data_IF_509335249529
#
_entry.id   IF_509335249529
#
_cell.length_a   1.000
_cell.length_b   1.000
_cell.length_c   1.000
_cell.angle_alpha   90.00
_cell.angle_beta   90.00
_cell.angle_gamma   90.00
#
_symmetry.space_group_name_H-M   'P 1'
#
loop_
_entity.id
_entity.type
_entity.pdbx_description
1 polymer ?
#
# COMPACT_ATOMS: atom_id res chain seq x y z
N UNK A 1 -6.46 22.67 0.99
CA UNK A 1 -7.15 22.22 0.56
C UNK A 1 -5.74 21.40 -0.20
N UNK A 2 -6.33 19.63 -0.25
CA UNK A 2 -5.12 18.82 -0.88
C UNK A 2 -5.12 19.16 -2.49
N UNK A 3 -3.95 18.90 -2.73
CA UNK A 3 -3.64 18.94 -4.20
C UNK A 3 -2.16 17.64 -4.44
N UNK A 4 -2.77 16.83 -5.41
CA UNK A 4 -1.76 15.95 -5.73
C UNK A 4 -0.94 16.46 -6.77
N UNK A 5 0.42 15.98 -6.84
CA UNK A 5 1.42 15.84 -7.63
C UNK A 5 1.96 14.91 -8.32
N UNK A 6 2.54 14.63 -9.63
CA UNK A 6 3.75 13.66 -10.02
C UNK A 6 4.13 13.66 -10.62
N UNK A 7 5.43 13.11 -9.84
CA UNK A 7 6.85 13.09 -10.22
C UNK A 7 7.56 11.73 -10.41
N UNK A 8 8.73 12.21 -11.77
CA UNK A 8 9.42 10.80 -12.16
C UNK A 8 10.23 10.84 -10.85
N UNK A 9 10.41 9.58 -10.57
CA UNK A 9 11.76 8.81 -9.29
C UNK A 9 13.00 8.44 -10.10
N UNK A 10 13.75 8.26 -9.84
CA UNK A 10 15.21 7.53 -10.45
C UNK A 10 15.61 7.12 -9.32
N UNK A 11 14.85 5.98 -8.58
CA UNK A 11 15.24 5.27 -7.41
C UNK A 11 16.79 4.57 -7.61
N UNK A 12 17.59 4.55 -6.52
CA UNK A 12 19.06 3.90 -6.44
C UNK A 12 18.69 2.18 -6.29
N UNK A 13 19.76 1.49 -6.66
CA UNK A 13 19.74 -0.07 -7.03
C UNK A 13 18.63 -0.29 -5.34
N UNK A 14 19.32 0.33 -4.67
CA UNK A 14 18.59 -0.40 -3.50
C UNK A 14 17.23 0.16 -2.96
N UNK A 15 17.16 1.12 -3.10
CA UNK A 15 15.83 2.20 -3.22
C UNK A 15 14.45 0.95 -4.45
N UNK A 16 15.39 0.55 -5.41
CA UNK A 16 14.27 -0.50 -6.37
C UNK A 16 14.13 -1.80 -5.82
N UNK A 17 15.45 -2.59 -5.26
CA UNK A 17 15.06 -3.22 -4.39
C UNK A 17 13.73 -3.34 -3.01
N UNK A 18 13.74 -2.57 -2.48
CA UNK A 18 13.48 -2.22 -1.51
C UNK A 18 11.51 -1.96 -2.12
N UNK A 19 11.54 -1.24 -2.88
CA UNK A 19 10.23 -0.66 -3.94
C UNK A 19 9.34 -2.24 -4.17
N UNK A 20 10.77 -3.31 -4.96
CA UNK A 20 10.07 -4.55 -5.12
C UNK A 20 9.34 -5.39 -4.32
N UNK A 21 10.24 -5.40 -2.87
CA UNK A 21 9.72 -5.79 -1.21
C UNK A 21 8.53 -5.25 -1.59
N UNK A 22 8.14 -3.98 -1.28
CA UNK A 22 7.19 -3.47 -0.85
C UNK A 22 5.90 -3.64 -1.39
N UNK A 23 6.32 -3.77 -3.02
CA UNK A 23 4.95 -4.05 -3.53
C UNK A 23 4.53 -5.59 -3.41
N UNK A 24 5.21 -6.70 -3.28
CA UNK A 24 5.60 -7.68 -3.33
C UNK A 24 4.85 -8.09 -1.98
N UNK A 25 5.15 -7.25 -0.95
CA UNK A 25 4.48 -7.50 0.32
C UNK A 25 3.36 -6.98 0.50
N UNK A 26 2.83 -5.64 -0.25
CA UNK A 26 1.41 -5.07 -0.19
C UNK A 26 0.70 -6.22 -1.30
N UNK A 27 1.18 -6.86 -1.99
CA UNK A 27 0.05 -7.90 -2.97
C UNK A 27 -0.11 -8.97 -1.72
N UNK A 28 1.18 -9.43 -1.14
CA UNK A 28 0.90 -10.36 -0.30
C UNK A 28 -0.35 -10.40 0.54
N UNK A 29 -0.43 -9.06 1.40
CA UNK A 29 -1.20 -8.66 2.48
C UNK A 29 -2.73 -8.58 1.76
N UNK A 30 -3.05 -7.93 0.97
CA UNK A 30 -3.71 -7.79 -0.14
C UNK A 30 -4.78 -9.54 -0.01
N UNK A 31 -4.03 -10.23 -1.21
CA UNK A 31 -4.43 -11.26 -1.07
C UNK A 31 -4.46 -11.77 0.26
N UNK A 32 -3.87 -12.44 1.09
CA UNK A 32 -3.91 -12.95 1.95
C UNK A 32 -5.38 -12.53 3.08
N UNK A 33 -5.45 -11.19 3.13
CA UNK A 33 -6.36 -10.70 3.34
C UNK A 33 -7.97 -11.05 2.65
N UNK A 34 -8.10 -10.96 1.56
CA UNK A 34 -8.85 -11.37 0.37
C UNK A 34 -9.49 -12.82 1.17
N UNK A 35 -8.26 -13.65 0.81
CA UNK A 35 -8.53 -15.13 0.82
C UNK A 35 -9.55 -15.25 2.83
N UNK A 36 -8.81 -14.55 3.25
CA UNK A 36 -9.07 -15.26 4.53
C UNK A 36 -11.07 -14.86 4.59
N UNK A 37 -11.61 -13.48 3.91
CA UNK A 37 -12.95 -13.37 3.96
C UNK A 37 -13.73 -13.95 2.87
N UNK A 38 -13.00 -14.62 2.30
CA UNK A 38 -13.85 -15.90 0.99
C UNK A 38 -13.73 -17.28 1.99
N UNK A 39 -13.33 -17.43 2.49
CA UNK A 39 -12.90 -18.63 3.03
C UNK A 39 -13.98 -18.78 4.32
N UNK A 40 -13.78 -17.26 5.10
CA UNK A 40 -14.48 -17.23 6.32
C UNK A 40 -16.31 -17.38 5.88
N UNK A 41 -16.51 -16.28 5.12
CA UNK A 41 -17.57 -16.69 4.09
C UNK A 41 -18.01 -17.75 3.62
N UNK A 42 -17.40 -18.49 3.16
CA UNK A 42 -17.74 -19.92 2.87
C UNK A 42 -18.20 -20.89 3.62
N UNK A 43 -17.11 -21.01 4.87
CA UNK A 43 -17.35 -22.03 5.78
C UNK A 43 -18.23 -21.32 6.64
N UNK A 44 -18.88 -20.37 7.29
CA UNK A 44 -19.55 -19.67 8.07
C UNK A 44 -20.51 -18.82 7.96
N UNK A 45 -20.65 -18.12 6.39
CA UNK A 45 -21.39 -16.88 6.28
C UNK A 45 -20.81 -15.85 6.86
N UNK A 46 -19.62 -16.14 7.64
CA UNK A 46 -18.67 -15.02 8.02
C UNK A 46 -18.33 -13.86 7.44
N UNK A 47 -18.45 -12.46 7.90
CA UNK A 47 -18.45 -11.17 7.88
C UNK A 47 -16.78 -10.97 8.42
N UNK A 48 -15.50 -11.01 7.86
CA UNK A 48 -14.53 -10.41 8.69
C UNK A 48 -14.40 -9.39 8.73
N UNK A 49 -14.35 -8.38 10.41
CA UNK A 49 -14.46 -7.16 10.15
C UNK A 49 -12.65 -6.60 9.68
N UNK A 50 -13.01 -5.56 9.79
CA UNK A 50 -11.96 -4.74 9.00
C UNK A 50 -10.51 -5.00 10.23
N UNK A 51 -10.86 -4.52 11.38
CA UNK A 51 -10.27 -5.18 12.44
C UNK A 51 -9.69 -6.13 13.04
N UNK A 52 -9.79 -6.76 12.93
CA UNK A 52 -9.74 -8.53 12.86
C UNK A 52 -8.62 -8.17 11.81
N UNK A 53 -8.62 -8.54 11.08
CA UNK A 53 -7.67 -8.30 9.53
C UNK A 53 -6.47 -7.73 10.21
N UNK A 54 -6.56 -6.89 10.63
CA UNK A 54 -5.75 -6.18 10.92
C UNK A 54 -4.94 -6.79 12.00
N UNK A 55 -5.46 -6.74 13.58
CA UNK A 55 -5.09 -7.66 14.36
C UNK A 55 -4.01 -8.95 13.92
N UNK A 56 -5.40 -9.91 13.01
CA UNK A 56 -4.22 -11.03 12.70
C UNK A 56 -3.17 -10.86 11.76
N UNK A 57 -3.01 -9.87 11.26
CA UNK A 57 -1.67 -9.25 10.62
C UNK A 57 -0.84 -8.86 11.36
N UNK A 58 -1.04 -8.28 12.50
CA UNK A 58 -0.10 -7.68 13.28
C UNK A 58 0.68 -8.78 13.56
N UNK A 59 -0.66 -9.74 14.72
CA UNK A 59 0.16 -10.79 15.46
C UNK A 59 0.67 -12.66 15.08
N UNK A 60 -0.28 -12.45 13.80
CA UNK A 60 -0.28 -13.78 13.60
C UNK A 60 0.75 -13.96 12.14
N UNK A 61 0.41 -12.86 11.03
CA UNK A 61 1.01 -13.34 9.68
C UNK A 61 2.38 -12.68 9.79
N UNK A 62 2.60 -11.37 10.50
CA UNK A 62 4.45 -11.27 10.11
C UNK A 62 5.13 -11.68 11.20
N UNK A 63 4.40 -12.48 12.60
CA UNK A 63 4.91 -13.77 13.46
C UNK A 63 5.89 -14.81 12.05
N UNK A 64 4.72 -14.94 11.44
CA UNK A 64 4.68 -16.25 10.38
C UNK A 64 6.07 -16.15 9.26
N UNK A 65 5.97 -14.78 9.02
CA UNK A 65 6.75 -14.21 7.98
C UNK A 65 7.45 -13.05 7.92
N UNK A 66 8.56 -13.36 8.47
CA UNK A 66 9.58 -11.88 9.41
C UNK A 66 9.67 -10.75 8.17
N UNK A 67 9.96 -11.82 6.85
CA UNK A 67 10.00 -10.64 5.95
C UNK A 67 9.17 -9.47 5.51
N UNK A 68 7.66 -9.34 5.83
CA UNK A 68 7.10 -8.50 6.25
C UNK A 68 7.25 -7.39 6.87
N UNK A 69 8.28 -7.33 7.94
CA UNK A 69 8.95 -6.32 9.19
C UNK A 69 9.82 -5.56 7.89
N UNK A 70 10.51 -6.00 7.01
CA UNK A 70 10.72 -5.31 5.81
C UNK A 70 10.92 -4.16 5.57
N UNK A 71 9.65 -4.09 5.27
CA UNK A 71 8.81 -3.06 4.29
C UNK A 71 8.07 -2.05 5.52
N UNK A 72 7.90 -0.84 5.12
CA UNK A 72 6.89 0.45 6.12
C UNK A 72 5.93 -0.53 6.17
N UNK A 73 5.17 -0.81 7.80
CA UNK A 73 4.27 -1.25 8.49
C UNK A 73 2.51 -0.62 7.98
N UNK A 74 3.11 0.35 7.83
CA UNK A 74 1.78 1.79 7.03
C UNK A 74 1.43 0.87 5.85
N UNK A 75 2.45 1.37 5.03
CA UNK A 75 2.11 1.03 3.56
C UNK A 75 1.38 -0.83 3.95
N UNK A 76 1.87 -1.61 4.70
CA UNK A 76 1.14 -2.86 4.48
C UNK A 76 -0.30 -2.92 5.39
N UNK A 77 -0.53 -1.78 5.90
CA UNK A 77 -1.76 -1.67 6.58
C UNK A 77 -2.81 -1.02 5.76
N UNK A 78 -2.42 -0.22 4.59
CA UNK A 78 -3.14 0.78 3.84
C UNK A 78 -3.37 -0.42 2.60
N UNK A 79 -2.65 -1.45 2.63
CA UNK A 79 -2.94 -2.45 1.46
C UNK A 79 -4.60 -3.28 1.87
N UNK A 80 -4.45 -3.31 3.42
CA UNK A 80 -5.89 -3.51 3.80
C UNK A 80 -6.85 -2.83 4.04
N UNK A 81 -6.63 -1.53 4.01
CA UNK A 81 -7.97 -0.79 3.64
C UNK A 81 -8.42 -0.61 2.14
N UNK A 82 -7.34 -0.24 1.00
CA UNK A 82 -7.62 -0.56 -0.17
C UNK A 82 -8.63 -1.80 -0.60
N UNK A 83 -8.59 -2.99 0.43
CA UNK A 83 -9.15 -4.36 0.24
C UNK A 83 -10.70 -4.07 0.65
N UNK A 84 -10.70 -3.30 2.48
CA UNK A 84 -11.70 -2.94 2.11
C UNK A 84 -12.93 -1.64 1.85
N UNK A 85 -12.02 -0.79 0.97
CA UNK A 85 -12.82 -0.03 0.23
C UNK A 85 -13.39 -0.29 -1.15
N UNK A 86 -12.20 -1.67 -1.63
CA UNK A 86 -12.84 -2.65 -2.59
C UNK A 86 -14.51 -3.36 -2.50
N UNK A 87 -14.09 -3.72 -1.25
CA UNK A 87 -15.47 -4.87 -1.12
C UNK A 87 -16.61 -3.82 -0.84
N UNK A 88 -16.24 -2.15 -0.23
CA UNK A 88 -16.99 -1.03 0.08
C UNK A 88 -17.92 -0.49 -1.37
N UNK A 89 -17.20 -0.55 -1.89
CA UNK A 89 -17.32 -0.83 -3.61
C UNK A 89 -18.23 -1.30 -4.26
N UNK A 90 -17.99 -2.63 -4.19
CA UNK A 90 -18.45 -4.02 -4.84
C UNK A 90 -19.89 -3.42 -4.26
N UNK A 91 -20.27 -3.78 -2.93
CA UNK A 91 -21.83 -3.85 -2.15
C UNK A 91 -22.55 -2.45 -2.06
N UNK A 92 -21.39 -1.62 -2.47
CA UNK A 92 -22.74 -0.49 -3.00
C UNK A 92 -23.39 -0.48 -4.32
N UNK A 93 -22.81 -1.42 -5.30
CA UNK A 93 -22.84 -0.97 -7.12
C UNK A 93 -22.36 -2.40 -7.70
N UNK A 94 -23.37 -3.16 -7.09
CA UNK A 94 -22.81 -4.65 -7.38
C UNK A 94 -22.87 -5.07 -9.09
N UNK A 95 -23.71 -4.00 -9.63
CA UNK A 95 -23.69 -4.05 -11.28
C UNK A 95 -22.67 -3.64 -11.82
N UNK A 96 -22.27 -2.15 -11.46
CA UNK A 96 -20.74 -1.57 -12.15
C UNK A 96 -19.51 -2.08 -11.64
N UNK A 97 -19.61 -2.48 -10.21
CA UNK A 97 -17.99 -2.90 -9.65
C UNK A 97 -17.85 -4.27 -9.34
N UNK A 98 -17.04 -4.88 -10.10
CA UNK A 98 -17.04 -6.50 -9.93
C UNK A 98 -16.57 -6.71 -8.42
N UNK A 99 -16.87 -8.09 -7.80
CA UNK A 99 -15.91 -8.43 -6.83
C UNK A 99 -14.19 -8.22 -6.86
N UNK A 100 -13.91 -7.99 -5.14
CA UNK A 100 -12.63 -7.74 -5.23
C UNK A 100 -11.82 -9.07 -5.65
N UNK A 101 -10.65 -8.90 -6.93
CA UNK A 101 -10.07 -10.08 -7.28
C UNK A 101 -8.63 -10.57 -6.41
N UNK A 102 -7.69 -10.96 -6.72
CA UNK A 102 -6.56 -11.28 -6.20
C UNK A 102 -5.72 -10.31 -7.15
N UNK A 103 -4.63 -10.16 -6.89
CA UNK A 103 -3.45 -9.36 -7.37
C UNK A 103 -2.33 -10.17 -7.75
N UNK A 104 -2.28 -10.18 -8.86
CA UNK A 104 -0.89 -10.97 -9.53
C UNK A 104 0.34 -9.94 -9.73
N UNK A 105 1.49 -10.27 -10.25
CA UNK A 105 3.00 -9.73 -10.58
C UNK A 105 2.39 -8.70 -11.82
N UNK A 106 1.65 -8.90 -12.60
CA UNK A 106 1.33 -8.34 -13.46
C UNK A 106 0.66 -7.30 -13.79
N UNK A 107 -0.58 -6.90 -12.56
CA UNK A 107 -1.29 -6.17 -12.38
C UNK A 107 -0.71 -4.67 -11.66
N UNK A 108 -1.23 -3.75 -12.45
CA UNK A 108 -0.72 -2.37 -11.43
C UNK A 108 -0.02 -2.61 -9.91
N UNK A 109 1.15 -1.91 -9.91
CA UNK A 109 1.78 -2.28 -8.44
C UNK A 109 1.52 -0.60 -7.62
N UNK A 110 1.53 -0.54 -6.24
CA UNK A 110 1.87 0.77 -6.10
C UNK A 110 1.39 0.23 -4.75
N UNK A 111 2.02 1.47 -3.17
CA UNK A 111 2.17 1.29 -2.08
C UNK A 111 2.12 2.71 -1.76
N UNK A 112 1.29 2.99 -0.76
CA UNK A 112 0.89 4.19 -0.43
C UNK A 112 1.95 4.50 1.49
N UNK A 113 2.62 5.73 1.70
CA UNK A 113 3.05 6.00 2.40
C UNK A 113 2.49 7.02 2.97
N UNK A 114 1.53 7.08 4.72
CA UNK A 114 0.89 8.08 5.09
C UNK A 114 1.51 9.28 5.66
N UNK A 115 2.57 8.95 5.92
CA UNK A 115 3.25 9.76 6.76
C UNK A 115 4.41 9.79 6.65
N UNK A 116 5.72 10.39 7.47
CA UNK A 116 7.00 10.66 7.32
C UNK A 116 7.41 10.96 5.81
N UNK A 117 6.64 11.44 5.18
CA UNK A 117 7.47 11.88 3.61
C UNK A 117 7.62 13.51 3.38
N UNK A 118 8.54 13.43 3.04
CA UNK A 118 9.33 14.64 2.79
C UNK A 118 9.70 15.07 1.42
N UNK A 119 9.80 16.30 0.64
CA UNK A 119 10.35 16.51 -0.44
C UNK A 119 11.35 17.11 -0.35
N UNK A 120 12.41 17.84 -0.98
CA UNK A 120 13.57 18.56 -0.88
C UNK A 120 13.75 18.90 -2.25
N UNK A 121 13.70 20.32 -2.51
CA UNK A 121 13.36 21.02 -3.77
C UNK A 121 14.68 21.33 -4.02
N UNK A 122 15.48 21.42 -3.27
CA UNK A 122 17.22 21.92 -3.35
C UNK A 122 17.81 20.86 -3.41
N UNK A 123 17.65 20.23 -3.07
CA UNK A 123 18.57 18.45 -3.62
C UNK A 123 17.80 17.67 -4.58
N UNK A 124 16.59 17.71 -5.12
CA UNK A 124 15.83 17.34 -5.76
C UNK A 124 15.73 16.20 -5.33
N UNK A 125 14.85 15.39 -4.43
CA UNK A 125 15.22 14.38 -3.86
C UNK A 125 13.81 14.24 -3.19
N UNK A 126 13.19 12.90 -2.90
CA UNK A 126 11.65 12.61 -2.46
C UNK A 126 12.42 11.41 -1.31
N UNK A 127 11.26 11.97 -0.23
CA UNK A 127 12.03 10.80 1.18
C UNK A 127 10.57 10.65 1.63
N UNK A 128 10.59 8.93 1.81
CA UNK A 128 9.73 8.44 2.20
C UNK A 128 9.89 7.33 3.53
N UNK A 129 9.53 6.82 4.25
CA UNK A 129 10.19 5.41 5.36
C UNK A 129 10.60 4.71 4.63
N UNK A 130 11.73 4.52 4.98
CA UNK A 130 12.78 3.43 4.49
C UNK A 130 13.86 3.87 3.14
N UNK A 131 13.24 4.73 2.31
CA UNK A 131 13.96 5.50 1.81
C UNK A 131 14.61 6.71 1.52
N UNK A 132 15.58 7.42 2.28
CA UNK A 132 15.84 8.60 2.65
C UNK A 132 16.49 9.10 0.41
N UNK A 133 15.81 10.44 0.42
CA UNK A 133 16.86 11.01 -0.49
C UNK A 133 17.02 10.11 -2.20
N UNK A 134 15.68 9.95 -2.55
CA UNK A 134 14.82 9.06 -3.21
C UNK A 134 15.31 10.29 -4.63
N UNK A 135 16.15 10.16 -5.58
CA UNK A 135 16.28 11.19 -6.65
C UNK A 135 15.07 11.59 -7.76
N UNK A 136 14.43 12.60 -8.06
CA UNK A 136 12.94 12.64 -8.82
C UNK A 136 13.33 14.29 -9.32
N UNK A 137 12.81 14.30 -10.24
CA UNK A 137 12.59 15.31 -11.25
C UNK A 137 10.98 15.97 -10.54
N UNK A 138 11.62 17.17 -10.26
CA UNK A 138 10.51 18.02 -9.17
C UNK A 138 10.47 19.29 -10.40
N UNK A 139 9.77 19.14 -11.44
CA UNK A 139 9.41 19.89 -12.28
C UNK A 139 8.33 21.34 -11.98
N UNK A 140 7.89 21.08 -10.67
CA UNK A 140 6.47 21.79 -9.93
C UNK A 140 6.37 21.78 -8.74
N UNK A 141 6.96 23.15 -8.58
CA UNK A 141 7.09 23.36 -6.71
C UNK A 141 5.76 23.75 -6.08
N UNK A 142 5.62 23.60 -4.73
CA UNK A 142 4.81 23.53 -3.96
C UNK A 142 5.31 23.91 -2.58
N UNK A 143 4.12 24.68 -1.90
CA UNK A 143 4.38 25.33 -0.81
C UNK A 143 3.04 24.76 0.04
N UNK A 144 3.81 23.77 1.47
CA UNK A 144 2.64 23.33 2.78
C UNK A 144 3.56 21.71 2.75
N UNK A 145 2.53 21.03 3.80
CA UNK A 145 3.17 20.06 4.23
C UNK A 145 2.39 18.83 2.94
N UNK A 146 3.67 17.88 2.93
CA UNK A 146 3.34 16.60 2.31
C UNK A 146 2.71 15.71 2.66
N UNK A 147 1.48 15.30 2.73
CA UNK A 147 0.63 14.39 3.79
C UNK A 147 0.80 12.73 3.41
N UNK A 148 0.68 12.63 2.26
CA UNK A 148 1.08 11.42 1.41
C UNK A 148 1.62 10.68 0.45
N UNK A 149 2.71 10.01 0.45
CA UNK A 149 3.41 9.44 -1.10
C UNK A 149 2.95 8.17 -1.28
N UNK A 150 2.34 8.10 -2.31
CA UNK A 150 1.81 6.64 -3.27
C UNK A 150 3.01 6.88 -4.44
N UNK A 151 3.90 5.33 -4.30
CA UNK A 151 4.96 4.80 -5.36
C UNK A 151 4.21 4.09 -5.98
N UNK A 152 4.29 4.32 -7.48
CA UNK A 152 3.84 3.48 -8.47
C UNK A 152 4.85 2.99 -9.42
#
# INVERSE_FOLDING_TARGET
MLRAYKYRIYPMDEQKVLFAKTFGCCRFAYNWALNLRIEAYKSDKRTVPYKEIQDCMVNELKAEHDWLKEVNSQSLLYSLRNLETAYTNFFRNTKAVGFPKFKSRKSRQSFLCPQHCRVDFAKETITIPKAKDIPAVLHRKFRGAVKTVTVS
#
